data_IF_396704198885
#
_entry.id   IF_396704198885
#
_cell.length_a   1.000
_cell.length_b   1.000
_cell.length_c   1.000
_cell.angle_alpha   90.00
_cell.angle_beta   90.00
_cell.angle_gamma   90.00
#
_symmetry.space_group_name_H-M   'P 1'
#
loop_
_entity.id
_entity.type
_entity.pdbx_description
1 polymer ?
#
# COMPACT_ATOMS: atom_id res chain seq x y z
N UNK A 1 -2.25 -18.84 36.58
CA UNK A 1 -3.01 -17.50 36.58
C UNK A 1 -2.16 -16.97 35.26
N UNK A 2 -3.76 -17.00 34.10
CA UNK A 2 -2.56 -16.72 33.21
C UNK A 2 -3.18 -15.40 32.87
N UNK A 3 -1.98 -14.44 32.80
CA UNK A 3 -2.01 -13.15 32.67
C UNK A 3 -2.42 -12.25 31.77
N UNK A 4 -3.85 -12.00 31.04
CA UNK A 4 -3.85 -11.41 30.23
C UNK A 4 -3.83 -10.12 29.90
N UNK A 5 -2.83 -9.84 29.13
CA UNK A 5 -2.51 -8.04 28.72
C UNK A 5 -2.57 -7.51 27.49
N UNK A 6 -3.34 -6.83 27.22
CA UNK A 6 -3.64 -5.81 26.31
C UNK A 6 -2.29 -5.19 25.51
N UNK A 7 -2.55 -5.61 24.23
CA UNK A 7 -1.27 -4.58 23.69
C UNK A 7 -2.32 -3.64 22.85
N UNK A 8 -1.64 -2.19 23.75
CA UNK A 8 -2.34 -0.98 23.45
C UNK A 8 -1.88 -0.17 21.65
N UNK A 9 -2.88 -0.34 21.48
CA UNK A 9 -3.15 0.11 19.84
C UNK A 9 -2.04 1.12 19.60
N UNK A 10 -0.95 0.93 19.00
CA UNK A 10 -0.16 0.94 17.77
C UNK A 10 -0.46 1.17 16.45
N UNK A 11 -2.12 1.27 16.00
CA UNK A 11 -2.97 1.24 14.72
C UNK A 11 -3.71 2.69 14.84
N UNK A 12 -3.51 3.26 14.61
CA UNK A 12 -4.17 5.19 14.67
C UNK A 12 -3.08 5.45 12.82
N UNK A 13 -3.30 4.30 12.33
CA UNK A 13 -2.79 5.31 10.72
C UNK A 13 -4.68 6.39 10.98
N UNK A 14 -4.46 7.16 11.36
CA UNK A 14 -5.86 8.32 10.86
C UNK A 14 -5.15 8.37 9.42
N UNK A 15 -6.48 8.65 9.15
CA UNK A 15 -6.93 9.15 7.83
C UNK A 15 -6.29 9.84 7.12
N UNK A 16 -5.38 9.62 6.40
CA UNK A 16 -4.49 10.48 5.56
C UNK A 16 -5.28 11.43 5.17
N UNK A 17 -5.08 12.42 4.83
CA UNK A 17 -6.06 13.63 3.99
C UNK A 17 -5.91 13.17 2.58
N UNK A 18 -6.34 12.41 1.79
CA UNK A 18 -6.78 12.67 0.42
C UNK A 18 -7.07 14.58 0.06
N UNK A 19 -6.73 15.14 -0.66
CA UNK A 19 -7.61 16.57 -0.85
C UNK A 19 -8.53 16.61 -1.57
N UNK A 20 -9.56 16.25 -1.27
CA UNK A 20 -10.41 16.26 -1.61
C UNK A 20 -11.03 17.31 -1.64
N UNK A 21 -10.56 18.56 -2.31
CA UNK A 21 -11.23 19.82 -3.18
C UNK A 21 -13.08 19.41 -3.04
N UNK A 22 -13.65 19.65 -2.78
CA UNK A 22 -15.38 19.61 -2.96
C UNK A 22 -15.91 20.81 -2.54
N UNK A 23 -16.69 21.24 -3.12
CA UNK A 23 -17.86 22.35 -3.07
C UNK A 23 -18.79 22.46 -4.08
N UNK A 24 -19.90 21.25 -4.17
CA UNK A 24 -21.52 21.25 -3.62
C UNK A 24 -22.33 20.03 -3.86
N UNK A 25 -23.59 20.29 -3.00
CA UNK A 25 -24.49 19.30 -2.62
C UNK A 25 -25.19 19.53 -3.48
N UNK A 26 -26.05 17.96 -3.31
CA UNK A 26 -27.25 17.33 -4.01
C UNK A 26 -26.98 16.13 -3.45
N UNK A 27 -28.46 16.31 -2.39
CA UNK A 27 -28.86 15.32 -1.73
C UNK A 27 -28.93 13.61 -2.25
N UNK A 28 -27.75 12.94 -2.23
CA UNK A 28 -28.59 11.15 -2.15
C UNK A 28 -28.70 10.55 -0.72
N UNK A 29 -29.73 10.33 -0.45
CA UNK A 29 -30.19 9.29 0.85
C UNK A 29 -28.73 8.57 1.04
N UNK A 30 -28.89 8.15 2.51
CA UNK A 30 -27.78 7.27 3.17
C UNK A 30 -27.57 5.92 2.71
N UNK A 31 -26.83 5.37 2.51
CA UNK A 31 -26.90 3.20 2.32
C UNK A 31 -25.37 2.78 3.31
N UNK A 32 -25.38 3.25 4.37
CA UNK A 32 -24.21 2.63 5.11
C UNK A 32 -24.27 1.13 5.42
N UNK A 33 -25.51 0.23 5.06
CA UNK A 33 -25.03 -0.78 4.98
C UNK A 33 -24.92 -1.66 3.98
N UNK A 34 -25.36 -0.75 2.79
CA UNK A 34 -25.36 -1.29 1.03
C UNK A 34 -23.88 -1.25 0.37
N UNK A 35 -23.24 0.30 1.34
CA UNK A 35 -21.85 0.15 0.59
C UNK A 35 -20.67 -0.90 1.05
N UNK A 36 -20.70 -1.52 2.13
CA UNK A 36 -19.78 -2.81 2.30
C UNK A 36 -20.52 -4.23 1.57
N UNK A 37 -21.46 -4.31 1.60
CA UNK A 37 -21.95 -5.46 0.89
C UNK A 37 -21.31 -5.29 -0.76
N UNK A 38 -21.59 -4.21 -1.31
CA UNK A 38 -21.38 -3.37 -2.83
C UNK A 38 -19.86 -3.22 -2.82
N UNK A 39 -19.02 -3.11 -1.53
CA UNK A 39 -17.70 -3.64 -1.95
C UNK A 39 -17.04 -4.65 -1.64
N UNK A 40 -17.72 -5.72 -0.79
CA UNK A 40 -17.56 -7.04 -0.66
C UNK A 40 -17.25 -7.66 -2.72
N UNK A 41 -18.64 -7.12 -3.06
CA UNK A 41 -18.91 -8.24 -4.20
C UNK A 41 -17.84 -7.10 -5.42
N UNK A 42 -17.53 -6.67 -5.82
CA UNK A 42 -17.00 -5.62 -6.54
C UNK A 42 -15.31 -6.06 -6.54
N UNK A 43 -14.61 -6.15 -5.27
CA UNK A 43 -13.21 -6.38 -4.76
C UNK A 43 -13.13 -8.50 -5.15
N UNK A 44 -14.64 -8.64 -5.10
CA UNK A 44 -14.59 -10.33 -5.62
C UNK A 44 -14.21 -10.65 -6.52
N UNK A 45 -15.30 -9.87 -7.50
CA UNK A 45 -15.02 -9.65 -9.19
C UNK A 45 -14.11 -9.28 -9.52
N UNK A 46 -13.67 -8.48 -9.13
CA UNK A 46 -12.29 -7.94 -10.01
C UNK A 46 -10.64 -7.86 -9.80
N UNK A 47 -10.77 -8.28 -8.18
CA UNK A 47 -9.42 -8.40 -7.38
C UNK A 47 -9.76 -9.47 -6.12
N UNK A 48 -9.76 -10.39 -7.08
CA UNK A 48 -10.22 -12.34 -5.91
C UNK A 48 -8.50 -12.32 -5.24
N UNK A 49 -7.77 -11.64 -5.01
CA UNK A 49 -6.59 -11.42 -4.12
C UNK A 49 -6.78 -10.56 -2.93
N UNK A 50 -7.45 -9.11 -3.46
CA UNK A 50 -7.74 -8.51 -2.24
C UNK A 50 -8.63 -8.72 -1.82
N UNK A 51 -9.88 -9.36 -2.21
CA UNK A 51 -10.98 -10.05 -1.86
C UNK A 51 -10.48 -11.14 -0.75
N UNK A 52 -9.62 -12.13 -0.77
CA UNK A 52 -8.99 -13.25 0.16
C UNK A 52 -7.80 -11.94 1.13
N UNK A 53 -7.72 -10.88 1.42
CA UNK A 53 -6.96 -10.12 1.76
C UNK A 53 -8.09 -9.58 3.33
N UNK A 54 -9.04 -9.05 2.25
CA UNK A 54 -10.05 -8.21 3.15
C UNK A 54 -10.85 -9.81 4.10
N UNK A 55 -10.96 -10.56 3.41
CA UNK A 55 -11.73 -11.64 3.89
C UNK A 55 -10.84 -12.67 4.95
N UNK A 56 -9.25 -12.44 4.70
CA UNK A 56 -8.80 -13.07 5.97
C UNK A 56 -9.08 -12.21 6.93
N UNK A 57 -8.68 -10.74 6.96
CA UNK A 57 -8.85 -10.06 7.91
C UNK A 57 -9.72 -9.46 8.59
N UNK A 58 -10.91 -9.42 8.28
CA UNK A 58 -12.14 -9.03 8.94
C UNK A 58 -13.03 -10.87 9.80
N UNK A 59 -11.93 -11.79 8.89
CA UNK A 59 -12.23 -13.28 10.07
C UNK A 59 -11.50 -13.26 11.14
N UNK A 60 -10.25 -12.65 10.76
CA UNK A 60 -9.13 -13.14 11.97
C UNK A 60 -10.18 -12.63 13.24
N UNK A 61 -9.59 -13.91 14.53
CA UNK A 61 -10.08 -13.53 15.59
C UNK A 61 -9.14 -12.26 15.90
N UNK A 62 -9.81 -12.02 16.92
CA UNK A 62 -9.46 -10.77 17.94
C UNK A 62 -8.31 -10.98 19.42
N UNK A 63 -8.47 -12.28 19.84
CA UNK A 63 -7.54 -13.00 20.75
C UNK A 63 -7.08 -13.99 20.20
N UNK A 64 -5.77 -14.13 20.73
CA UNK A 64 -4.89 -15.30 20.38
C UNK A 64 -3.97 -15.84 21.46
N UNK A 65 -4.26 -17.31 21.88
CA UNK A 65 -3.65 -17.65 22.63
C UNK A 65 -1.98 -18.32 22.90
N UNK A 66 -0.73 -17.78 23.19
CA UNK A 66 0.14 -18.57 23.73
C UNK A 66 0.71 -19.03 24.55
N UNK A 67 0.94 -20.40 25.06
CA UNK A 67 0.83 -21.15 26.52
C UNK A 67 0.26 -20.31 27.39
N UNK A 68 1.16 -19.55 27.80
CA UNK A 68 1.08 -18.48 29.02
C UNK A 68 0.83 -16.87 28.72
N UNK A 69 0.44 -16.31 27.74
CA UNK A 69 0.38 -15.38 26.99
C UNK A 69 -0.97 -15.25 26.38
N UNK A 70 -1.69 -14.26 26.43
CA UNK A 70 -3.00 -13.97 25.30
C UNK A 70 -2.62 -12.71 24.73
N UNK A 71 -3.10 -12.59 23.33
CA UNK A 71 -2.74 -11.42 23.12
C UNK A 71 -4.36 -10.91 22.57
N UNK A 72 -4.59 -10.30 22.95
CA UNK A 72 -5.81 -9.50 22.12
C UNK A 72 -5.51 -8.03 21.65
N UNK A 73 -5.96 -8.06 20.05
CA UNK A 73 -5.72 -7.48 19.33
C UNK A 73 -6.72 -6.36 18.81
N UNK A 74 -7.28 -5.52 20.37
CA UNK A 74 -8.53 -4.84 20.35
C UNK A 74 -9.17 -4.74 18.81
N UNK A 75 -9.85 -4.20 18.07
CA UNK A 75 -10.88 -4.04 17.62
C UNK A 75 -10.34 -4.21 15.67
N UNK A 76 -10.91 -4.79 14.64
CA UNK A 76 -10.89 -4.81 13.26
C UNK A 76 -11.63 -3.15 12.90
N UNK A 77 -10.40 -2.69 11.79
CA UNK A 77 -11.49 -1.33 11.67
C UNK A 77 -12.53 -1.63 10.53
N UNK A 78 -13.29 -0.70 10.87
CA UNK A 78 -14.84 -0.68 10.51
C UNK A 78 -14.89 0.27 9.29
N UNK A 79 -14.46 -0.95 8.26
CA UNK A 79 -14.60 -0.61 6.45
C UNK A 79 -15.08 0.30 5.78
N UNK A 80 -16.24 0.61 6.97
CA UNK A 80 -17.40 2.34 6.45
C UNK A 80 -16.59 3.16 6.19
N UNK A 81 -15.26 3.33 6.91
CA UNK A 81 -14.71 4.39 7.25
C UNK A 81 -13.66 4.61 5.56
N UNK A 82 -13.74 3.54 5.42
CA UNK A 82 -12.73 3.89 3.94
C UNK A 82 -13.61 3.15 2.80
N UNK A 83 -14.85 3.84 3.00
CA UNK A 83 -15.93 3.41 1.55
C UNK A 83 -16.47 4.76 1.36
N UNK A 84 -16.33 5.99 0.52
CA UNK A 84 -16.83 7.04 0.19
C UNK A 84 -17.68 6.95 -1.08
N UNK A 85 -19.35 6.59 -0.66
CA UNK A 85 -20.31 5.98 -1.48
C UNK A 85 -21.27 7.90 -1.90
N UNK A 86 -20.82 8.63 -1.85
CA UNK A 86 -21.08 9.95 -2.28
C UNK A 86 -21.38 10.08 -3.62
N UNK A 87 -20.49 9.91 -4.33
CA UNK A 87 -20.77 9.16 -5.97
C UNK A 87 -20.56 7.60 -6.20
N UNK A 88 -21.12 7.17 -7.62
CA UNK A 88 -20.04 5.69 -8.23
C UNK A 88 -18.52 5.95 -8.41
N UNK A 89 -18.36 7.18 -9.19
CA UNK A 89 -16.53 7.44 -9.42
C UNK A 89 -15.95 7.41 -8.03
N UNK A 90 -16.41 8.27 -6.77
CA UNK A 90 -16.15 7.83 -5.55
C UNK A 90 -15.68 6.50 -4.42
N UNK A 91 -16.93 6.06 -5.03
CA UNK A 91 -17.09 4.36 -4.50
C UNK A 91 -16.08 3.75 -5.07
N UNK A 92 -15.80 3.65 -6.23
CA UNK A 92 -14.64 2.83 -6.75
C UNK A 92 -13.28 3.19 -6.55
N UNK A 93 -13.20 4.72 -6.31
CA UNK A 93 -11.58 5.19 -5.91
C UNK A 93 -11.75 4.64 -4.35
N UNK A 94 -12.22 5.15 -3.62
CA UNK A 94 -11.98 4.48 -2.39
C UNK A 94 -12.04 2.76 -1.65
N UNK A 95 -12.16 1.63 -3.10
CA UNK A 95 -11.67 0.52 -2.97
C UNK A 95 -9.99 0.39 -3.05
N UNK A 96 -9.32 1.08 -3.56
CA UNK A 96 -8.25 1.09 -3.55
C UNK A 96 -7.68 1.45 -2.06
N UNK A 97 -8.28 2.09 -0.99
CA UNK A 97 -7.88 2.67 -0.02
C UNK A 97 -8.77 1.62 1.38
N UNK A 98 -9.71 0.76 0.47
CA UNK A 98 -10.18 -0.32 1.19
C UNK A 98 -9.22 -1.15 1.58
N UNK A 99 -8.49 -1.60 0.39
CA UNK A 99 -7.22 -2.57 -0.27
C UNK A 99 -6.47 -2.80 0.87
N UNK A 100 -5.98 -1.30 0.58
CA UNK A 100 -4.80 -0.90 1.23
C UNK A 100 -4.99 -0.97 2.82
N UNK A 101 -5.72 -0.68 3.44
CA UNK A 101 -6.33 -0.45 5.04
C UNK A 101 -6.31 -1.99 5.09
N UNK A 102 -7.24 -2.48 4.39
CA UNK A 102 -7.46 -4.11 4.69
C UNK A 102 -5.60 -5.28 4.89
N UNK A 103 -5.22 -4.74 4.07
CA UNK A 103 -4.00 -4.69 4.38
C UNK A 103 -2.67 -4.91 5.06
N UNK A 104 -2.87 -3.95 5.47
CA UNK A 104 -1.95 -3.45 7.16
C UNK A 104 -3.38 -4.05 8.55
N UNK A 105 -4.44 -4.14 8.46
CA UNK A 105 -5.08 -5.79 9.00
C UNK A 105 -4.83 -6.64 8.63
N UNK A 106 -4.58 -7.11 7.79
CA UNK A 106 -3.94 -8.52 7.34
C UNK A 106 -2.92 -8.35 7.65
N UNK A 107 -1.58 -7.85 7.50
CA UNK A 107 -0.43 -8.48 7.97
C UNK A 107 -0.07 -8.40 9.29
N UNK A 108 -0.92 -7.24 10.15
CA UNK A 108 -0.25 -7.96 11.53
C UNK A 108 -1.25 -8.66 12.42
N UNK A 109 -2.79 -8.44 11.82
CA UNK A 109 -3.54 -9.31 13.00
C UNK A 109 -3.24 -11.07 12.45
N UNK A 110 -2.73 -10.76 11.03
CA UNK A 110 -3.12 -12.86 10.63
C UNK A 110 -1.71 -13.29 10.80
N UNK A 111 -0.22 -12.48 11.08
CA UNK A 111 0.93 -12.98 11.84
C UNK A 111 0.28 -14.18 13.27
N UNK A 112 -0.45 -13.43 14.12
CA UNK A 112 -0.54 -14.15 15.28
C UNK A 112 -1.10 -15.46 14.90
N UNK A 113 -2.19 -15.21 14.00
CA UNK A 113 -2.83 -16.80 13.39
C UNK A 113 -1.93 -17.53 13.00
N UNK A 114 -0.98 -16.78 12.26
CA UNK A 114 0.37 -17.91 11.09
C UNK A 114 0.88 -18.24 12.58
N UNK A 115 1.66 -17.48 12.90
CA UNK A 115 1.94 -18.67 14.65
C UNK A 115 1.28 -19.65 15.46
N UNK A 116 -0.01 -19.18 15.84
CA UNK A 116 -0.81 -19.95 16.27
C UNK A 116 -0.44 -21.42 15.34
N UNK A 117 -1.58 -21.12 14.33
CA UNK A 117 -1.65 -22.51 13.43
C UNK A 117 -0.17 -23.33 13.05
N UNK A 118 1.19 -22.37 13.01
CA UNK A 118 2.16 -23.45 12.80
C UNK A 118 2.82 -23.41 14.29
N UNK A 119 2.23 -23.51 15.59
CA UNK A 119 2.66 -23.78 16.44
C UNK A 119 4.18 -23.15 17.38
N UNK A 120 4.54 -21.86 16.33
CA UNK A 120 5.76 -21.30 17.07
C UNK A 120 5.19 -20.97 18.42
N UNK A 121 5.84 -20.56 19.26
CA UNK A 121 6.26 -19.64 20.21
C UNK A 121 5.91 -18.55 20.35
N UNK A 122 5.58 -17.52 20.85
CA UNK A 122 5.35 -16.15 20.81
C UNK A 122 6.21 -15.65 22.13
N UNK A 123 6.68 -14.48 22.06
CA UNK A 123 7.85 -14.14 23.09
C UNK A 123 7.10 -12.70 22.98
N UNK A 124 7.01 -12.01 24.17
CA UNK A 124 6.61 -11.12 24.62
C UNK A 124 7.67 -9.61 23.86
N UNK A 125 6.63 -8.61 23.68
CA UNK A 125 7.64 -7.42 22.67
C UNK A 125 8.06 -8.12 21.62
N UNK A 126 8.31 -9.16 21.39
CA UNK A 126 8.08 -9.20 19.61
C UNK A 126 7.24 -8.76 18.64
N UNK A 127 7.62 -8.53 17.26
CA UNK A 127 6.82 -8.39 16.29
C UNK A 127 6.78 -9.20 15.33
N UNK A 128 5.90 -9.35 14.35
CA UNK A 128 5.72 -9.92 13.09
C UNK A 128 4.73 -9.41 12.48
N UNK A 129 4.75 -9.66 10.74
CA UNK A 129 3.99 -9.56 10.36
C UNK A 129 3.84 -10.41 8.92
N UNK A 130 2.82 -10.54 8.68
CA UNK A 130 2.32 -11.82 7.44
C UNK A 130 2.15 -11.13 6.00
N UNK A 131 2.95 -11.23 5.27
CA UNK A 131 3.21 -10.34 3.73
C UNK A 131 2.21 -11.56 3.30
N UNK A 132 1.26 -10.78 2.38
CA UNK A 132 0.42 -11.73 1.63
C UNK A 132 1.03 -11.30 0.18
N UNK A 133 2.03 -12.46 -0.76
CA UNK A 133 1.91 -12.16 -1.59
C UNK A 133 1.72 -12.52 -3.16
N UNK A 134 1.03 -13.79 -2.65
CA UNK A 134 0.14 -14.51 -3.56
C UNK A 134 -0.94 -15.14 -2.83
N UNK A 135 -2.47 -16.34 -3.44
CA UNK A 135 -3.06 -17.34 -2.99
C UNK A 135 -2.23 -18.32 -1.68
N UNK A 136 -1.10 -18.71 -2.31
CA UNK A 136 -0.61 -19.86 -1.01
C UNK A 136 0.95 -19.37 -1.24
N UNK A 137 1.31 -17.96 -1.26
CA UNK A 137 2.82 -17.57 -1.12
C UNK A 137 2.43 -16.05 0.10
N UNK A 138 2.63 -16.34 1.62
CA UNK A 138 2.34 -15.39 2.37
C UNK A 138 4.15 -15.28 3.19
N UNK A 139 4.46 -14.69 3.85
CA UNK A 139 5.65 -15.12 4.26
C UNK A 139 5.83 -14.26 5.69
N UNK A 140 6.07 -15.33 6.68
CA UNK A 140 5.91 -14.67 8.05
C UNK A 140 7.05 -14.01 8.06
N UNK A 141 7.08 -12.95 8.86
CA UNK A 141 8.78 -12.11 9.34
C UNK A 141 8.74 -11.77 10.46
N UNK A 142 9.55 -12.08 11.52
CA UNK A 142 9.83 -11.69 13.09
C UNK A 142 10.40 -10.23 12.41
N UNK A 143 10.42 -9.40 13.24
CA UNK A 143 11.00 -8.12 13.52
C UNK A 143 12.35 -8.31 14.17
N UNK A 144 13.49 -7.90 13.42
CA UNK A 144 14.76 -7.77 14.09
C UNK A 144 14.72 -6.15 15.04
N UNK A 145 15.42 -5.70 15.59
CA UNK A 145 15.81 -4.25 16.17
C UNK A 145 16.07 -3.93 14.88
N UNK A 146 15.51 -2.35 14.69
CA UNK A 146 14.65 -1.31 13.50
C UNK A 146 14.68 0.16 14.94
N UNK A 147 14.76 1.10 14.17
CA UNK A 147 14.74 2.59 14.48
C UNK A 147 13.46 3.53 13.69
N UNK A 148 13.24 4.24 14.56
CA UNK A 148 12.06 5.49 13.68
C UNK A 148 12.63 5.87 12.17
N UNK A 149 11.62 5.51 10.80
CA UNK A 149 11.79 6.46 10.18
C UNK A 149 12.58 7.84 10.02
N UNK A 150 11.83 8.93 11.09
CA UNK A 150 12.51 9.85 11.32
C UNK A 150 13.71 9.99 11.76
N UNK A 151 14.52 9.15 11.72
CA UNK A 151 16.06 9.29 12.11
C UNK A 151 16.96 9.38 10.79
N UNK A 152 15.80 9.50 9.69
CA UNK A 152 16.57 9.77 8.13
C UNK A 152 15.85 11.10 7.89
N UNK A 153 15.48 11.97 8.56
CA UNK A 153 15.20 13.47 8.23
C UNK A 153 16.32 14.16 8.29
N UNK A 154 16.59 14.57 6.88
CA UNK A 154 17.70 15.80 6.51
C UNK A 154 18.80 14.52 5.91
N UNK A 155 18.65 13.32 5.75
CA UNK A 155 19.62 12.84 5.55
C UNK A 155 19.68 12.39 3.73
N UNK A 156 18.49 12.85 3.35
CA UNK A 156 17.92 12.77 1.88
C UNK A 156 17.79 14.52 1.24
N UNK A 157 18.98 14.39 0.23
CA UNK A 157 18.80 15.47 -0.91
C UNK A 157 17.52 15.83 -1.51
N UNK A 158 17.03 17.22 -1.01
CA UNK A 158 16.38 17.81 -1.08
C UNK A 158 15.56 17.73 -2.36
N UNK A 159 16.13 17.23 -3.56
CA UNK A 159 15.13 16.36 -4.79
C UNK A 159 14.72 15.53 -4.78
N UNK A 160 15.05 14.57 -3.59
CA UNK A 160 14.24 13.67 -3.80
C UNK A 160 13.48 13.63 -2.61
N UNK A 161 12.87 14.78 -1.93
CA UNK A 161 11.85 14.82 -1.11
C UNK A 161 10.68 14.96 -1.87
N UNK A 162 9.46 14.43 -1.84
CA UNK A 162 8.16 14.10 -2.20
C UNK A 162 7.29 14.07 -1.11
N UNK A 163 6.02 14.01 -1.36
CA UNK A 163 4.81 14.81 -0.36
C UNK A 163 4.27 13.16 0.23
N UNK A 164 5.18 11.81 -0.16
CA UNK A 164 5.01 10.89 1.14
C UNK A 164 6.16 11.07 1.77
N UNK A 165 7.28 11.51 1.76
CA UNK A 165 8.41 12.03 2.48
C UNK A 165 7.58 12.45 3.37
N UNK A 166 7.30 13.51 3.78
CA UNK A 166 6.32 13.97 4.97
C UNK A 166 5.29 13.40 5.86
N UNK A 167 5.05 12.41 5.32
CA UNK A 167 4.17 11.41 5.70
C UNK A 167 4.69 9.87 6.37
N UNK A 168 5.78 9.44 5.88
CA UNK A 168 6.15 8.42 6.13
C UNK A 168 7.88 8.50 6.83
N UNK A 169 8.69 9.52 6.17
CA UNK A 169 10.21 9.91 6.75
C UNK A 169 9.85 10.84 8.37
N UNK A 170 9.50 11.96 7.98
CA UNK A 170 9.31 12.99 9.17
C UNK A 170 7.54 13.21 9.26
N UNK A 171 7.14 12.36 9.73
CA UNK A 171 5.45 13.05 9.93
C UNK A 171 5.80 13.74 11.28
N UNK A 172 4.44 14.24 11.31
CA UNK A 172 3.67 15.24 12.88
C UNK A 172 3.33 13.85 13.87
N UNK A 173 2.73 12.62 12.74
CA UNK A 173 2.08 11.81 14.25
C UNK A 173 2.75 10.20 13.87
N UNK A 174 2.50 9.41 14.89
CA UNK A 174 3.16 7.83 15.49
C UNK A 174 2.19 7.10 14.57
N UNK A 175 2.91 7.00 13.50
CA UNK A 175 2.39 5.99 12.46
C UNK A 175 3.36 5.00 12.47
N UNK A 176 3.15 3.41 11.18
CA UNK A 176 3.84 2.61 11.85
C UNK A 176 5.20 2.39 11.68
N UNK A 177 5.71 3.40 10.59
CA UNK A 177 7.01 3.43 10.21
C UNK A 177 8.07 4.06 11.17
N UNK A 178 7.16 5.12 12.16
CA UNK A 178 8.12 5.63 13.23
C UNK A 178 8.20 4.58 14.87
N UNK A 179 7.17 3.55 14.57
CA UNK A 179 7.14 2.36 15.76
C UNK A 179 8.37 1.40 15.07
N UNK A 180 8.09 0.94 14.07
CA UNK A 180 8.71 -0.28 13.99
C UNK A 180 9.85 0.00 12.57
N UNK A 181 10.25 1.02 12.15
CA UNK A 181 10.96 1.33 11.20
C UNK A 181 10.66 0.79 9.69
N UNK A 182 12.28 0.29 9.56
CA UNK A 182 12.17 -0.46 8.15
C UNK A 182 10.71 -1.54 8.02
N UNK A 183 10.52 -2.07 8.77
CA UNK A 183 9.31 -2.65 8.70
C UNK A 183 7.78 -2.27 8.59
N UNK A 184 8.09 -0.98 9.18
CA UNK A 184 7.00 -0.22 8.79
C UNK A 184 6.54 0.04 7.60
N UNK A 185 7.93 0.80 7.01
CA UNK A 185 8.14 0.98 5.34
C UNK A 185 8.07 -0.02 5.07
N UNK A 186 8.00 -1.35 4.68
CA UNK A 186 7.83 -2.81 3.92
C UNK A 186 6.56 -2.72 4.16
N UNK A 187 5.64 -2.62 5.53
CA UNK A 187 3.88 -2.98 5.60
C UNK A 187 3.75 -1.79 4.28
N UNK A 188 3.86 -0.79 4.34
CA UNK A 188 3.25 0.72 3.77
C UNK A 188 3.55 0.31 2.36
N UNK A 189 4.71 -0.01 1.83
CA UNK A 189 5.14 -0.23 0.22
C UNK A 189 4.22 -1.98 0.22
N UNK A 190 3.82 -2.94 0.74
CA UNK A 190 2.95 -3.99 0.24
C UNK A 190 1.75 -3.05 0.37
N UNK A 191 1.10 -2.43 1.30
CA UNK A 191 -0.25 -1.72 1.06
C UNK A 191 -0.65 -1.08 -0.38
N UNK A 192 0.01 -0.38 -0.78
CA UNK A 192 0.60 0.49 -1.69
C UNK A 192 0.36 -0.47 -2.98
N UNK A 193 0.82 -1.51 -3.03
CA UNK A 193 0.97 -2.59 -3.98
C UNK A 193 -0.50 -3.03 -4.07
N UNK A 194 -0.90 -3.87 -2.76
CA UNK A 194 -2.38 -4.29 -3.51
C UNK A 194 -3.28 -3.39 -3.46
N UNK A 195 -3.45 -2.20 -3.01
CA UNK A 195 -4.61 -0.65 -3.07
C UNK A 195 -3.99 -0.14 -4.75
N UNK A 196 -3.03 -0.03 -5.30
CA UNK A 196 -2.72 0.17 -6.59
C UNK A 196 -3.04 -1.24 -7.40
N UNK A 197 -2.76 -2.46 -7.44
CA UNK A 197 -3.23 -3.36 -7.80
C UNK A 197 -4.53 -3.46 -7.78
N UNK A 198 -5.36 -3.06 -6.93
CA UNK A 198 -6.61 -3.03 -6.83
C UNK A 198 -7.54 -2.02 -8.07
N UNK A 199 -6.68 -0.96 -8.18
CA UNK A 199 -7.05 0.01 -9.03
C UNK A 199 -7.10 -0.34 -10.12
N UNK A 200 -5.79 -0.79 -11.13
CA UNK A 200 -5.59 -1.53 -11.84
C UNK A 200 -6.79 -2.55 -12.37
N UNK A 201 -6.86 -3.51 -11.48
CA UNK A 201 -7.67 -4.67 -12.30
C UNK A 201 -8.88 -3.96 -12.12
N UNK A 202 -9.83 -2.76 -11.80
CA UNK A 202 -10.53 -2.52 -11.90
C UNK A 202 -11.27 -2.40 -13.46
N UNK A 203 -10.11 -2.16 -14.42
CA UNK A 203 -9.83 -2.15 -16.13
C UNK A 203 -11.63 -2.70 -16.69
N UNK A 204 -11.67 -4.14 -16.53
CA UNK A 204 -12.47 -4.41 -17.32
C UNK A 204 -13.59 -3.71 -16.80
N UNK A 205 -14.29 -3.87 -15.63
CA UNK A 205 -15.35 -2.59 -15.38
C UNK A 205 -15.36 -1.49 -15.90
N UNK A 206 -14.23 -0.53 -16.13
CA UNK A 206 -14.11 0.50 -17.06
C UNK A 206 -14.39 0.57 -18.66
N UNK A 207 -14.10 -0.78 -19.02
CA UNK A 207 -14.43 -0.87 -20.37
C UNK A 207 -15.94 -1.01 -20.91
N UNK A 208 -16.50 -1.34 -19.82
CA UNK A 208 -18.18 -1.71 -20.03
C UNK A 208 -18.52 -0.33 -19.58
N UNK A 209 -18.28 0.56 -18.53
CA UNK A 209 -19.09 1.82 -17.35
C UNK A 209 -18.28 3.01 -18.37
N UNK A 210 -16.92 3.14 -18.71
CA UNK A 210 -17.10 4.73 -19.80
C UNK A 210 -17.34 4.01 -21.62
N UNK A 211 -17.82 2.76 -21.97
CA UNK A 211 -18.51 2.61 -23.37
C UNK A 211 -18.82 4.00 -24.24
N UNK A 212 -19.93 4.75 -23.47
CA UNK A 212 -20.44 5.50 -24.11
C UNK A 212 -20.11 7.20 -23.57
N UNK A 213 -19.46 6.73 -22.58
CA UNK A 213 -18.57 8.55 -22.13
C UNK A 213 -17.66 7.76 -21.55
N UNK A 214 -16.45 8.89 -22.54
CA UNK A 214 -15.20 8.29 -22.30
C UNK A 214 -14.75 9.65 -20.81
N UNK A 215 -15.23 10.29 -20.73
CA UNK A 215 -15.00 11.15 -19.30
C UNK A 215 -14.95 9.96 -18.23
N UNK A 216 -15.54 9.16 -18.17
CA UNK A 216 -15.67 7.79 -17.57
C UNK A 216 -14.66 7.47 -16.83
N UNK A 217 -13.28 7.20 -18.12
CA UNK A 217 -12.40 6.88 -17.80
C UNK A 217 -11.49 7.83 -17.18
N UNK A 218 -11.91 9.05 -16.54
CA UNK A 218 -11.04 10.05 -15.84
C UNK A 218 -10.47 9.12 -14.42
N UNK A 219 -11.44 8.89 -13.68
CA UNK A 219 -11.81 8.27 -12.33
C UNK A 219 -10.74 6.56 -12.44
N UNK A 220 -10.40 6.37 -13.68
CA UNK A 220 -9.41 5.04 -13.66
C UNK A 220 -8.29 5.70 -13.74
N UNK A 221 -8.04 6.48 -14.36
CA UNK A 221 -6.56 7.00 -14.90
C UNK A 221 -6.04 7.89 -13.51
N UNK A 222 -6.89 8.61 -12.09
CA UNK A 222 -7.14 9.34 -11.34
C UNK A 222 -6.38 8.03 -10.20
N UNK A 223 -7.37 7.05 -9.67
CA UNK A 223 -7.47 6.17 -9.04
C UNK A 223 -5.98 5.16 -9.18
N UNK A 224 -5.64 5.07 -10.32
CA UNK A 224 -4.24 4.57 -10.04
C UNK A 224 -2.70 5.14 -10.19
N UNK A 225 -2.79 6.39 -11.15
CA UNK A 225 -1.63 7.31 -10.66
C UNK A 225 -1.92 8.22 -9.63
N UNK A 226 -2.75 8.05 -8.42
CA UNK A 226 -3.10 8.49 -7.08
C UNK A 226 -1.85 8.11 -6.26
N UNK A 227 -1.60 6.42 -6.54
CA UNK A 227 -0.40 5.81 -5.77
C UNK A 227 0.41 4.92 -6.75
N UNK A 228 0.72 5.18 -7.99
CA UNK A 228 1.64 4.73 -8.25
C UNK A 228 3.31 5.07 -8.03
N UNK A 229 3.07 6.23 -7.48
CA UNK A 229 4.65 7.04 -6.80
C UNK A 229 4.82 6.37 -5.83
N UNK A 230 3.98 5.45 -4.96
CA UNK A 230 4.31 4.73 -3.79
C UNK A 230 5.30 3.52 -4.36
N UNK A 231 5.51 3.25 -5.68
CA UNK A 231 6.50 2.33 -6.24
C UNK A 231 8.06 2.41 -5.55
N UNK A 232 7.97 3.75 -6.32
CA UNK A 232 9.81 4.35 -6.63
C UNK A 232 9.80 5.27 -5.14
N UNK A 233 9.18 5.89 -4.49
CA UNK A 233 9.19 6.31 -3.29
C UNK A 233 9.63 5.56 -2.13
N UNK A 234 8.79 4.15 -1.52
CA UNK A 234 9.18 3.33 -0.88
C UNK A 234 10.60 2.79 -1.34
N UNK A 235 10.66 1.94 -2.02
CA UNK A 235 11.91 1.82 -2.77
C UNK A 235 12.92 2.55 -2.11
N UNK A 236 12.70 3.49 -2.47
CA UNK A 236 13.95 4.76 -2.17
C UNK A 236 14.57 5.08 -0.51
N UNK A 237 12.99 4.69 0.10
CA UNK A 237 13.12 5.14 1.14
C UNK A 237 13.63 3.51 2.17
N UNK A 238 12.96 2.54 1.67
CA UNK A 238 14.12 1.42 2.01
C UNK A 238 15.70 1.11 2.20
N UNK A 239 15.67 1.11 0.56
CA UNK A 239 17.52 1.39 0.35
C UNK A 239 18.31 2.47 1.20
N UNK A 240 17.34 3.43 1.02
CA UNK A 240 18.02 4.79 2.13
C UNK A 240 18.29 4.61 3.79
N UNK A 241 17.21 3.94 4.07
CA UNK A 241 17.01 3.38 5.35
C UNK A 241 18.28 2.51 6.15
N UNK A 242 18.46 1.12 4.85
CA UNK A 242 19.45 0.67 5.25
C UNK A 242 21.02 1.34 4.86
N UNK A 243 21.12 2.32 4.02
CA UNK A 243 22.63 3.16 3.80
C UNK A 243 22.91 3.99 4.77
N UNK A 244 22.03 4.42 5.31
CA UNK A 244 22.02 5.11 7.30
C UNK A 244 22.09 4.49 8.41
N UNK A 245 21.60 2.89 8.62
CA UNK A 245 21.83 2.16 9.45
C UNK A 245 23.50 2.03 9.10
N UNK A 246 23.87 1.16 8.15
CA UNK A 246 24.97 1.07 7.75
C UNK A 246 25.92 1.60 8.02
N UNK A 247 25.75 3.28 8.48
CA UNK A 247 26.85 4.27 8.60
C UNK A 247 26.59 4.15 9.75
N UNK A 248 25.09 4.43 10.37
CA UNK A 248 25.04 4.97 11.58
C UNK A 248 24.86 4.12 12.72
N UNK A 249 24.46 2.84 12.28
CA UNK A 249 23.35 1.45 12.97
C UNK A 249 24.23 0.55 12.47
N UNK A 250 24.88 0.06 12.53
CA UNK A 250 25.79 -1.23 11.77
C UNK A 250 25.17 -2.62 12.55
N UNK A 251 24.84 -2.40 13.71
CA UNK A 251 24.05 -3.32 14.51
C UNK A 251 22.96 -3.89 13.96
N UNK A 252 22.05 -2.64 13.85
CA UNK A 252 20.64 -2.89 13.40
C UNK A 252 20.82 -3.06 11.91
N UNK A 253 21.89 -2.52 11.24
CA UNK A 253 21.45 -2.91 9.81
C UNK A 253 22.24 -4.28 9.49
N UNK A 254 23.12 -4.96 10.11
CA UNK A 254 23.15 -6.55 10.23
C UNK A 254 22.06 -7.39 10.42
N UNK A 255 20.92 -6.71 11.48
CA UNK A 255 20.22 -7.51 11.94
C UNK A 255 19.40 -7.76 10.95
N UNK A 256 18.76 -6.79 10.20
CA UNK A 256 18.11 -6.38 9.19
C UNK A 256 18.49 -7.90 8.03
N UNK A 257 19.99 -7.31 7.09
CA UNK A 257 20.00 -7.95 6.18
C UNK A 257 20.52 -9.55 6.46
N UNK A 258 20.10 -9.84 7.68
CA UNK A 258 20.31 -11.32 8.37
C UNK A 258 18.88 -11.81 8.09
N UNK A 259 18.03 -11.11 8.27
CA UNK A 259 16.47 -11.34 8.15
C UNK A 259 16.09 -11.80 6.78
N UNK A 260 16.24 -12.92 6.58
CA UNK A 260 15.97 -14.11 5.17
C UNK A 260 14.59 -13.56 4.64
N UNK A 261 13.80 -13.25 6.06
CA UNK A 261 12.42 -13.38 5.23
C UNK A 261 11.62 -11.81 5.04
N UNK A 262 12.32 -10.99 5.95
CA UNK A 262 12.28 -9.02 5.02
C UNK A 262 12.89 -9.17 4.17
N UNK A 263 13.94 -9.91 3.52
CA UNK A 263 14.47 -9.91 2.33
C UNK A 263 13.91 -10.29 0.95
N UNK A 264 13.52 -11.70 1.26
CA UNK A 264 12.49 -12.11 0.61
C UNK A 264 11.61 -11.68 0.38
N UNK A 265 10.47 -10.88 0.84
CA UNK A 265 9.38 -10.15 1.15
C UNK A 265 9.68 -8.68 0.02
N UNK A 266 10.70 -8.05 0.35
CA UNK A 266 11.23 -6.94 -0.28
C UNK A 266 11.02 -6.91 -2.02
N UNK A 267 12.24 -8.25 -2.22
CA UNK A 267 12.10 -8.44 -3.54
C UNK A 267 11.04 -8.86 -4.49
N UNK A 268 9.94 -9.69 -3.41
CA UNK A 268 8.69 -9.88 -4.08
C UNK A 268 8.00 -8.71 -4.30
N UNK A 269 7.94 -7.79 -3.51
CA UNK A 269 7.15 -6.42 -3.72
C UNK A 269 7.72 -5.68 -4.92
N UNK A 270 8.99 -5.78 -4.85
CA UNK A 270 9.72 -5.25 -6.03
C UNK A 270 9.12 -5.47 -7.18
N UNK A 271 9.59 -6.86 -7.22
CA UNK A 271 9.21 -7.71 -8.69
C UNK A 271 7.73 -7.50 -8.79
N UNK A 272 6.83 -8.06 -7.86
CA UNK A 272 4.82 -7.71 -8.24
C UNK A 272 4.80 -6.35 -8.42
N UNK A 273 5.10 -5.26 -7.64
CA UNK A 273 4.88 -4.25 -8.46
C UNK A 273 5.61 -3.13 -9.39
N UNK A 274 6.85 -3.68 -9.45
CA UNK A 274 7.14 -3.25 -10.52
C UNK A 274 6.65 -3.63 -11.99
N UNK A 275 6.18 -5.36 -12.32
CA UNK A 275 5.62 -6.02 -13.16
C UNK A 275 3.83 -5.03 -13.31
N UNK A 276 3.38 -4.57 -12.41
CA UNK A 276 1.86 -4.27 -12.05
C UNK A 276 1.74 -2.81 -12.75
N UNK A 277 3.26 -2.11 -12.32
CA UNK A 277 3.25 -0.47 -13.25
C UNK A 277 3.50 -0.60 -15.05
N UNK A 278 4.71 -1.58 -15.05
CA UNK A 278 4.68 -1.91 -16.57
C UNK A 278 3.35 -2.37 -17.23
N UNK A 279 3.04 -3.26 -16.74
CA UNK A 279 1.35 -4.01 -17.05
C UNK A 279 0.28 -3.00 -17.53
N UNK A 280 0.12 -1.92 -16.30
CA UNK A 280 -0.75 -0.88 -16.21
C UNK A 280 -0.50 0.44 -17.44
N UNK A 281 1.18 0.76 -17.52
CA UNK A 281 1.49 1.48 -18.66
C UNK A 281 0.90 0.82 -19.87
N UNK A 282 1.34 -0.24 -20.40
CA UNK A 282 0.74 -1.03 -21.68
C UNK A 282 -0.33 -1.04 -21.72
N UNK A 283 -1.53 -1.40 -20.55
CA UNK A 283 -2.58 -1.35 -21.06
C UNK A 283 -3.01 0.47 -21.13
N UNK A 284 -2.87 1.62 -20.01
CA UNK A 284 -2.77 2.74 -20.50
C UNK A 284 -2.78 3.34 -21.51
N UNK A 285 -1.44 2.89 -22.64
CA UNK A 285 -0.92 3.38 -24.09
C UNK A 285 -2.55 3.05 -25.08
N UNK A 286 -2.35 1.22 -24.60
CA UNK A 286 -3.82 1.07 -25.68
C UNK A 286 -5.13 1.57 -25.55
N UNK A 287 -5.20 1.54 -24.40
CA UNK A 287 -6.64 2.38 -24.08
C UNK A 287 -6.59 4.08 -24.35
N UNK A 288 -5.74 4.63 -24.64
CA UNK A 288 -5.66 5.88 -25.39
C UNK A 288 -5.65 6.06 -26.32
N UNK A 289 -5.07 4.63 -27.64
CA UNK A 289 -5.22 4.65 -28.44
C UNK A 289 -6.30 4.20 -29.00
N UNK A 290 -7.24 3.28 -28.54
CA UNK A 290 -8.75 3.09 -28.38
C UNK A 290 -9.31 3.96 -28.05
N UNK A 291 -9.23 5.54 -27.43
CA UNK A 291 -9.85 5.81 -27.69
C UNK A 291 -9.88 6.99 -28.41
N UNK A 292 -8.38 7.28 -29.01
CA UNK A 292 -8.38 8.42 -29.81
C UNK A 292 -8.98 7.75 -31.48
N UNK A 293 -8.84 6.32 -31.71
CA UNK A 293 -9.26 5.90 -32.46
C UNK A 293 -10.90 5.92 -32.99
N UNK A 294 -11.60 6.16 -31.79
CA UNK A 294 -12.88 6.35 -31.65
C UNK A 294 -13.43 7.70 -31.68
N UNK A 295 -12.59 8.92 -31.99
CA UNK A 295 -12.55 10.20 -32.36
C UNK A 295 -12.93 11.00 -31.04
N UNK A 296 -12.47 10.41 -30.16
CA UNK A 296 -11.86 11.32 -28.72
C UNK A 296 -10.48 12.17 -28.92
N UNK A 297 -10.52 13.20 -28.77
CA UNK A 297 -9.36 14.03 -27.99
C UNK A 297 -8.19 13.56 -27.44
N UNK A 298 -7.67 12.68 -26.76
CA UNK A 298 -6.92 12.43 -26.11
C UNK A 298 -5.56 12.35 -26.06
N UNK A 299 -4.39 12.41 -25.42
CA UNK A 299 -3.13 11.70 -25.34
C UNK A 299 -2.55 12.20 -23.61
N UNK A 300 -1.01 12.39 -23.26
CA UNK A 300 -0.90 12.89 -22.21
C UNK A 300 0.77 13.27 -22.40
N UNK A 301 1.05 13.75 -21.55
CA UNK A 301 2.52 14.54 -21.63
C UNK A 301 3.37 13.71 -19.81
N UNK A 302 4.24 14.24 -19.42
CA UNK A 302 4.96 14.03 -18.39
C UNK A 302 4.07 14.24 -17.26
N UNK A 303 3.14 15.41 -17.12
CA UNK A 303 2.56 15.33 -15.95
C UNK A 303 0.66 15.49 -16.27
N UNK A 304 0.34 15.02 -16.95
CA UNK A 304 -1.38 14.97 -17.26
C UNK A 304 -1.41 13.90 -18.25
N UNK A 305 -2.64 13.22 -18.18
CA UNK A 305 -3.13 12.50 -19.13
C UNK A 305 -4.34 13.10 -19.86
N UNK A 306 -4.58 13.18 -20.61
CA UNK A 306 -5.90 14.51 -21.50
C UNK A 306 -6.79 13.58 -21.74
N UNK A 307 -8.00 13.82 -21.40
CA UNK A 307 -9.32 13.40 -22.07
C UNK A 307 -10.33 14.54 -22.07
N UNK A 308 -10.16 14.82 -23.65
CA UNK A 308 -11.13 16.01 -23.96
C UNK A 308 -10.53 17.14 -23.47
N UNK A 309 -10.81 18.16 -23.43
CA UNK A 309 -10.44 19.67 -22.66
C UNK A 309 -9.74 19.55 -20.43
N UNK A 310 -9.46 18.04 -20.50
CA UNK A 310 -9.46 18.14 -19.11
C UNK A 310 -7.97 17.06 -18.72
N UNK A 311 -7.25 17.52 -17.83
CA UNK A 311 -6.48 17.14 -17.54
C UNK A 311 -6.08 16.37 -16.33
N UNK A 312 -5.47 15.16 -16.54
CA UNK A 312 -5.38 14.41 -14.85
C UNK A 312 -4.26 14.02 -14.61
N UNK A 313 -3.77 13.92 -13.95
CA UNK A 313 -1.98 13.57 -13.10
C UNK A 313 -1.84 12.19 -13.61
N UNK A 314 -0.88 12.68 -14.52
CA UNK A 314 0.46 11.48 -14.88
C UNK A 314 0.87 10.98 -13.88
N UNK A 315 1.84 12.57 -13.36
CA UNK A 315 3.21 12.20 -12.47
C UNK A 315 4.54 11.37 -12.85
N UNK A 316 4.47 11.29 -14.56
CA UNK A 316 5.20 10.55 -15.00
C UNK A 316 6.74 11.24 -14.67
N UNK A 317 6.96 12.54 -14.93
CA UNK A 317 8.62 13.21 -14.66
C UNK A 317 8.66 12.71 -13.36
N UNK A 318 8.03 13.14 -12.31
CA UNK A 318 8.63 12.49 -10.83
C UNK A 318 8.87 11.20 -10.71
N UNK A 319 7.84 10.03 -11.07
CA UNK A 319 8.19 8.81 -11.39
C UNK A 319 9.39 8.68 -12.17
N UNK A 320 9.83 9.02 -13.58
CA UNK A 320 11.31 8.51 -14.08
C UNK A 320 12.57 9.60 -13.40
N UNK A 321 12.13 10.70 -12.62
CA UNK A 321 12.87 10.98 -11.89
C UNK A 321 13.68 10.12 -10.33
N UNK A 322 12.54 9.53 -10.01
CA UNK A 322 13.10 9.31 -8.80
C UNK A 322 13.50 7.52 -9.03
N UNK A 323 13.34 6.89 -10.58
CA UNK A 323 13.55 5.94 -10.85
C UNK A 323 14.59 5.63 -11.27
N UNK A 324 15.04 7.17 -11.73
CA UNK A 324 16.96 7.48 -12.10
C UNK A 324 18.11 7.62 -10.93
N UNK A 325 16.67 8.02 -9.79
CA UNK A 325 17.65 8.37 -8.82
C UNK A 325 18.15 6.74 -7.85
N UNK A 326 17.35 5.95 -8.03
CA UNK A 326 17.47 4.64 -7.97
C UNK A 326 18.32 3.87 -8.38
N UNK A 327 19.09 4.69 -9.88
CA UNK A 327 19.91 4.09 -10.88
C UNK A 327 21.49 4.37 -10.52
N UNK A 328 21.69 4.95 -8.91
CA UNK A 328 22.99 5.63 -8.46
C UNK A 328 23.87 4.33 -8.02
N UNK A 329 25.13 4.18 -8.26
CA UNK A 329 25.52 3.19 -7.40
C UNK A 329 25.38 2.40 -6.73
N UNK A 330 24.94 3.64 -5.43
CA UNK A 330 24.56 3.64 -3.99
C UNK A 330 23.59 2.51 -3.51
N UNK A 331 22.24 2.59 -4.12
CA UNK A 331 21.60 2.14 -4.06
C UNK A 331 21.35 0.92 -4.87
N UNK A 332 22.21 1.19 -6.07
CA UNK A 332 22.05 -0.45 -7.02
C UNK A 332 22.99 -1.40 -6.28
N UNK A 333 24.01 -0.72 -5.53
CA UNK A 333 25.00 -2.12 -5.06
C UNK A 333 24.13 -2.42 -3.25
N UNK A 334 23.42 -1.48 -2.75
CA UNK A 334 22.38 -2.14 -1.49
C UNK A 334 21.06 -2.93 -2.33
N UNK A 335 20.51 -2.54 -3.15
CA UNK A 335 19.37 -3.39 -3.99
C UNK A 335 20.05 -4.95 -4.40
N UNK A 336 21.37 -4.58 -4.48
CA UNK A 336 21.66 -6.45 -4.93
C UNK A 336 22.18 -7.21 -3.86
N UNK A 337 22.49 -6.67 -2.62
CA UNK A 337 22.88 -7.18 -1.36
C UNK A 337 21.48 -7.87 -0.81
N UNK A 338 20.38 -6.97 -0.49
CA UNK A 338 19.19 -7.50 -0.76
C UNK A 338 18.64 -8.27 -1.42
N UNK A 339 18.74 -8.94 -2.90
CA UNK A 339 18.82 -9.77 -3.69
C UNK A 339 19.11 -10.99 -3.57
N UNK A 340 20.58 -11.03 -3.13
CA UNK A 340 21.18 -12.04 -2.56
C UNK A 340 20.57 -12.90 -1.55
#
# INVERSE_FOLDING_TARGET
>A
MKATRFISQWLLALALPVLLLGSSTAAWAQPGGNASKRAWKFVRQYDPQGYAILRAYYKAPLEFEFEEINISIGSQNDMRRYIDSSSHELFLNSLNTLVHEACHGYTHHTAFRQLEKAGISYEWGQHYSLFYLAKDQQLLVKHTQAFPSAELHGSFPDSLITSRYHTYIYPSAPITTQSTGIYGLLDEWHAYYHGTKNAVLQYPYYRTYARDDYERWAPYFTGVHGTWLAYPEFKLYILHYLLYAQAHQPETFEAIMHNVAFKQVYTQIDSLFGKLLTDFQQQKTRTLQDLMMAGVNCGEDEEFVFLGNMGYGNFRQTFDFLMQALQAPVYQQMEARLKE
#
